data_IF_773493633558
#
_entry.id   IF_773493633558
#
_cell.length_a   1.000
_cell.length_b   1.000
_cell.length_c   1.000
_cell.angle_alpha   90.00
_cell.angle_beta   90.00
_cell.angle_gamma   90.00
#
_symmetry.space_group_name_H-M   'P 1'
#
loop_
_entity.id
_entity.type
_entity.pdbx_description
1 polymer ?
#
# COMPACT_ATOMS: atom_id res chain seq x y z
N UNK A 1 43.28 -26.37 -14.83
CA UNK A 1 43.01 -28.08 -15.17
C UNK A 1 42.13 -28.58 -13.83
N UNK A 2 40.92 -28.90 -13.99
CA UNK A 2 40.05 -30.43 -13.39
C UNK A 2 40.09 -30.31 -11.96
N UNK A 3 39.00 -29.26 -11.69
CA UNK A 3 37.42 -29.59 -11.27
C UNK A 3 37.43 -30.74 -9.55
N UNK A 4 36.92 -30.12 -8.77
CA UNK A 4 36.66 -30.65 -7.18
C UNK A 4 35.10 -30.81 -6.87
N UNK A 5 34.34 -31.65 -8.12
CA UNK A 5 32.74 -32.45 -7.77
C UNK A 5 32.37 -32.40 -6.05
N UNK A 6 30.86 -31.66 -6.05
CA UNK A 6 29.93 -31.83 -5.17
C UNK A 6 29.82 -33.41 -5.13
N UNK A 7 29.45 -33.09 -3.48
CA UNK A 7 28.83 -34.37 -2.82
C UNK A 7 27.45 -33.57 -1.60
N UNK A 8 26.94 -34.19 -2.12
CA UNK A 8 25.35 -33.98 -1.43
C UNK A 8 25.12 -34.08 0.16
N UNK A 9 24.83 -33.68 1.52
CA UNK A 9 24.68 -34.18 3.06
C UNK A 9 23.16 -34.12 2.89
N UNK A 10 22.72 -35.17 3.38
CA UNK A 10 21.58 -35.83 3.69
C UNK A 10 21.59 -36.17 4.77
N UNK A 11 20.70 -35.95 5.85
CA UNK A 11 20.46 -35.41 6.89
C UNK A 11 18.98 -36.27 6.85
N UNK A 12 18.51 -37.37 7.57
CA UNK A 12 17.71 -37.62 7.99
C UNK A 12 17.72 -36.49 9.72
N UNK A 13 16.28 -36.43 10.37
CA UNK A 13 15.59 -36.70 11.53
C UNK A 13 14.04 -37.36 11.40
N UNK A 14 14.08 -37.83 12.98
CA UNK A 14 12.66 -39.04 12.63
C UNK A 14 11.36 -37.88 13.68
N UNK A 15 10.55 -38.69 12.93
CA UNK A 15 9.34 -38.26 13.40
C UNK A 15 9.20 -37.90 14.73
N UNK A 16 8.91 -36.44 15.12
CA UNK A 16 8.04 -36.24 16.95
C UNK A 16 7.14 -36.04 16.58
N UNK A 17 6.05 -37.05 17.12
CA UNK A 17 4.97 -37.18 17.35
C UNK A 17 4.36 -35.79 18.10
N UNK A 18 3.64 -34.74 17.42
CA UNK A 18 2.99 -33.68 18.39
C UNK A 18 1.93 -34.38 18.73
N UNK A 19 1.21 -34.01 20.51
CA UNK A 19 0.66 -34.72 21.34
C UNK A 19 -0.68 -33.33 20.73
N UNK A 20 -1.46 -33.59 20.47
CA UNK A 20 -2.80 -32.44 20.15
C UNK A 20 -3.09 -31.84 21.24
N UNK A 21 -2.46 -30.91 21.53
CA UNK A 21 -3.67 -29.87 22.62
C UNK A 21 -3.91 -28.93 21.77
N UNK A 22 -5.73 -28.58 21.34
CA UNK A 22 -6.16 -27.41 21.30
C UNK A 22 -7.19 -27.00 22.02
N UNK A 23 -6.85 -26.31 22.88
CA UNK A 23 -8.00 -25.71 23.96
C UNK A 23 -8.38 -23.99 22.98
N UNK A 24 -9.65 -24.15 22.78
CA UNK A 24 -10.40 -22.75 22.19
C UNK A 24 -9.11 -21.49 23.07
N UNK A 25 -8.96 -20.33 22.54
CA UNK A 25 -7.99 -19.72 23.22
C UNK A 25 -9.42 -18.22 22.96
N UNK A 26 -10.21 -18.77 23.45
CA UNK A 26 -11.96 -17.60 24.12
C UNK A 26 -11.82 -18.45 25.64
N UNK A 27 -11.41 -18.89 25.66
CA UNK A 27 -11.98 -19.98 27.04
C UNK A 27 -10.20 -19.74 27.72
N UNK A 28 -9.44 -19.69 27.40
CA UNK A 28 -7.46 -18.93 28.20
C UNK A 28 -8.02 -17.71 28.56
N UNK A 29 -8.50 -16.73 27.67
CA UNK A 29 -8.77 -15.40 27.87
C UNK A 29 -9.59 -15.07 28.88
N UNK A 30 -10.90 -15.73 28.90
CA UNK A 30 -11.84 -15.49 29.61
C UNK A 30 -11.15 -16.66 31.11
N UNK A 31 -10.74 -17.43 31.16
CA UNK A 31 -9.72 -17.69 32.20
C UNK A 31 -8.90 -16.95 33.36
N UNK A 32 -8.12 -15.90 32.31
CA UNK A 32 -7.40 -14.92 33.09
C UNK A 32 -8.11 -13.76 33.34
N UNK A 33 -8.90 -13.80 32.74
CA UNK A 33 -10.07 -12.54 33.02
C UNK A 33 -10.55 -12.52 34.24
N UNK A 34 -10.68 -14.15 34.83
CA UNK A 34 -11.54 -14.80 36.04
C UNK A 34 -10.68 -14.82 36.87
N UNK A 35 -9.07 -15.26 36.18
CA UNK A 35 -8.31 -14.84 37.73
C UNK A 35 -7.49 -13.82 37.65
N UNK A 36 -7.80 -12.67 37.66
CA UNK A 36 -6.98 -11.67 37.57
C UNK A 36 -5.60 -11.46 37.03
N UNK A 37 -5.24 -12.45 35.89
CA UNK A 37 -3.80 -12.37 36.26
C UNK A 37 -3.63 -11.29 34.76
N UNK A 38 -3.42 -10.31 35.22
CA UNK A 38 -3.28 -9.06 34.53
C UNK A 38 -1.54 -9.45 33.59
N UNK A 39 -0.84 -10.04 34.15
CA UNK A 39 0.57 -10.30 33.18
C UNK A 39 0.01 -11.22 32.42
N UNK A 40 -0.52 -12.47 32.74
CA UNK A 40 -0.66 -13.45 31.55
C UNK A 40 -1.73 -12.61 30.30
N UNK A 41 -2.79 -12.15 30.48
CA UNK A 41 -3.31 -11.24 29.97
C UNK A 41 -2.66 -10.10 29.14
N UNK A 42 -1.37 -9.34 29.46
CA UNK A 42 -0.47 -8.54 28.57
C UNK A 42 0.44 -9.48 28.24
N UNK A 43 0.73 -10.70 28.30
CA UNK A 43 1.79 -11.33 27.16
C UNK A 43 0.59 -11.70 26.49
N UNK A 44 -0.51 -12.85 26.65
CA UNK A 44 -1.67 -12.23 25.42
C UNK A 44 -1.49 -11.78 24.43
N UNK A 45 -2.30 -10.24 25.11
CA UNK A 45 -2.39 -9.06 24.21
C UNK A 45 -0.96 -8.69 23.77
N UNK A 46 -0.12 -9.04 23.75
CA UNK A 46 1.08 -8.57 23.25
C UNK A 46 1.64 -9.78 22.36
N UNK A 47 1.55 -11.09 22.43
CA UNK A 47 1.41 -12.09 22.08
C UNK A 47 0.36 -12.02 20.59
N UNK A 48 -0.75 -11.47 20.35
CA UNK A 48 -1.72 -11.20 19.87
C UNK A 48 -1.39 -10.15 18.87
N UNK A 49 -0.80 -8.87 19.28
CA UNK A 49 -0.19 -7.65 18.77
C UNK A 49 1.44 -7.77 17.51
N UNK A 50 1.99 -8.70 18.42
CA UNK A 50 2.98 -9.30 17.54
C UNK A 50 2.71 -10.71 16.50
N UNK A 51 1.39 -10.69 16.60
CA UNK A 51 0.56 -11.74 15.52
C UNK A 51 -0.49 -10.52 14.54
N UNK A 52 -0.63 -9.16 15.23
CA UNK A 52 -1.31 -7.95 14.58
C UNK A 52 -0.81 -6.85 13.61
N UNK A 53 0.94 -7.03 14.02
CA UNK A 53 1.99 -6.20 13.37
C UNK A 53 2.03 -6.68 11.57
N UNK A 54 1.37 -7.47 11.09
CA UNK A 54 1.36 -7.96 10.37
C UNK A 54 0.53 -8.07 8.88
N UNK A 55 1.23 -7.15 7.67
CA UNK A 55 0.79 -7.17 6.48
C UNK A 55 1.93 -6.37 5.74
N UNK A 56 2.37 -6.66 4.86
CA UNK A 56 2.70 -6.01 3.52
C UNK A 56 3.87 -4.81 3.43
N UNK A 57 5.21 -4.92 3.04
CA UNK A 57 5.96 -3.66 2.58
C UNK A 57 6.09 -4.46 1.30
N UNK A 58 6.06 -3.25 0.20
CA UNK A 58 7.28 -3.69 -0.81
C UNK A 58 8.19 -2.57 -1.39
N UNK A 59 9.00 -3.06 -1.90
CA UNK A 59 10.09 -2.04 -2.94
C UNK A 59 11.12 -1.81 -1.83
N UNK A 60 12.05 -2.10 -1.41
CA UNK A 60 13.11 -1.92 -2.23
C UNK A 60 13.93 -3.00 -3.13
N UNK A 61 13.84 -2.60 -4.67
CA UNK A 61 14.73 -3.08 -5.67
C UNK A 61 15.38 -3.89 -5.39
N UNK A 62 15.36 -5.03 -5.11
CA UNK A 62 16.39 -6.44 -5.13
C UNK A 62 17.08 -6.40 -6.85
N UNK A 63 17.43 -4.92 -6.71
CA UNK A 63 18.25 -5.20 -8.74
C UNK A 63 19.48 -6.19 -8.55
N UNK A 64 19.51 -6.92 -9.71
CA UNK A 64 19.97 -7.86 -10.31
C UNK A 64 21.81 -6.90 -10.00
N UNK A 65 22.86 -7.72 -9.39
CA UNK A 65 24.53 -7.31 -9.11
C UNK A 65 24.72 -6.79 -11.05
N UNK A 66 24.45 -5.45 -11.31
CA UNK A 66 24.74 -4.94 -12.52
C UNK A 66 24.96 -3.34 -11.99
N UNK A 67 25.80 -2.72 -12.92
CA UNK A 67 25.76 -1.41 -12.66
C UNK A 67 24.35 -0.73 -12.64
N UNK A 68 23.91 0.47 -11.88
CA UNK A 68 22.64 1.08 -11.94
C UNK A 68 22.80 2.13 -13.21
N UNK A 69 21.20 2.17 -13.49
CA UNK A 69 21.10 2.74 -15.35
C UNK A 69 21.27 4.08 -14.55
N UNK A 70 21.50 5.04 -15.21
CA UNK A 70 21.95 6.57 -15.17
C UNK A 70 20.35 7.19 -14.45
N UNK A 71 19.41 6.71 -14.57
CA UNK A 71 18.64 6.96 -14.17
C UNK A 71 17.89 6.51 -12.40
N UNK A 72 18.55 5.55 -12.63
CA UNK A 72 18.66 5.05 -10.63
C UNK A 72 19.24 5.79 -10.18
N UNK A 73 20.97 6.05 -10.87
CA UNK A 73 21.22 6.60 -10.39
C UNK A 73 20.67 8.20 -10.26
N UNK A 74 20.00 8.94 -10.97
CA UNK A 74 19.54 10.66 -10.61
C UNK A 74 18.05 10.14 -9.80
N UNK A 75 17.92 9.30 -9.64
CA UNK A 75 16.59 8.81 -8.47
C UNK A 75 16.99 8.74 -6.88
N UNK A 76 17.95 7.98 -6.76
CA UNK A 76 18.69 7.84 -5.66
C UNK A 76 19.49 9.23 -5.63
N UNK A 77 19.94 10.19 -6.58
CA UNK A 77 20.80 11.36 -5.90
C UNK A 77 19.32 11.95 -5.41
N UNK A 78 18.15 12.18 -5.98
CA UNK A 78 17.18 13.19 -5.58
C UNK A 78 16.60 12.01 -4.53
N UNK A 79 16.50 11.65 -3.94
CA UNK A 79 16.32 10.63 -2.54
C UNK A 79 17.54 10.89 -1.94
N UNK A 80 18.56 11.38 -1.96
CA UNK A 80 19.57 11.65 -1.43
C UNK A 80 19.80 12.79 -0.94
N UNK A 81 19.61 13.77 -1.84
CA UNK A 81 19.24 15.39 -1.44
C UNK A 81 18.09 15.76 -0.48
N UNK A 82 17.01 15.25 -0.73
CA UNK A 82 15.98 14.81 0.30
C UNK A 82 15.93 14.23 1.39
N UNK A 83 16.95 13.30 1.60
CA UNK A 83 16.83 12.71 2.76
C UNK A 83 17.90 13.59 3.81
N UNK A 84 19.19 14.29 2.72
CA UNK A 84 20.15 15.37 3.75
C UNK A 84 19.00 16.33 4.21
N UNK A 85 18.16 17.01 3.10
CA UNK A 85 17.63 18.16 3.46
C UNK A 85 16.83 17.84 4.65
N UNK A 86 16.28 16.79 4.79
CA UNK A 86 15.23 15.88 5.94
C UNK A 86 16.31 15.82 7.47
N UNK A 87 17.18 15.27 7.41
CA UNK A 87 18.20 15.17 8.47
C UNK A 87 18.91 15.98 9.39
N UNK A 88 18.96 17.46 8.65
CA UNK A 88 19.12 18.52 8.77
C UNK A 88 18.14 19.37 9.40
N UNK A 89 16.60 19.26 9.31
CA UNK A 89 15.50 19.82 9.66
C UNK A 89 14.89 19.24 10.42
N UNK A 90 14.88 18.42 10.62
CA UNK A 90 13.57 17.37 11.14
C UNK A 90 13.95 16.10 12.26
N UNK A 91 14.26 16.61 13.25
CA UNK A 91 14.52 15.52 14.71
C UNK A 91 14.14 14.22 14.31
N UNK A 92 12.69 14.64 14.49
CA UNK A 92 11.93 12.60 14.37
C UNK A 92 12.16 12.12 12.90
N UNK A 93 12.49 12.58 11.32
CA UNK A 93 13.00 12.20 10.70
C UNK A 93 14.46 11.43 10.77
N UNK A 94 15.36 12.44 11.52
CA UNK A 94 16.96 12.03 11.86
C UNK A 94 16.86 10.35 13.14
N UNK A 95 15.81 10.92 13.95
CA UNK A 95 15.69 9.38 14.72
C UNK A 95 15.17 7.87 13.82
N UNK A 96 14.45 8.67 13.03
CA UNK A 96 13.62 7.17 12.15
C UNK A 96 15.15 6.60 11.49
N UNK A 97 15.71 7.73 11.13
CA UNK A 97 16.75 7.15 9.89
C UNK A 97 17.58 6.27 10.43
N UNK A 98 18.43 6.95 12.16
CA UNK A 98 19.24 5.71 12.67
C UNK A 98 18.01 4.42 12.97
N UNK A 99 17.17 4.87 13.67
CA UNK A 99 16.26 3.55 13.58
C UNK A 99 16.40 2.76 13.04
N UNK A 100 15.86 3.03 11.39
CA UNK A 100 15.63 2.18 10.47
C UNK A 100 17.03 1.75 9.78
N UNK A 101 18.32 2.35 9.74
CA UNK A 101 19.46 2.21 9.24
C UNK A 101 20.32 0.70 10.67
N UNK A 102 19.65 1.17 11.59
CA UNK A 102 20.15 -0.05 12.91
C UNK A 102 19.57 -1.39 13.14
N UNK A 103 17.90 -0.97 12.42
CA UNK A 103 17.26 -2.31 11.51
C UNK A 103 17.74 -3.13 10.43
N UNK A 104 18.37 -2.89 9.60
CA UNK A 104 18.68 -2.98 8.04
C UNK A 104 19.74 -3.86 8.55
N UNK A 105 21.02 -2.86 9.45
CA UNK A 105 21.64 -3.44 9.48
C UNK A 105 21.92 -4.90 10.83
N UNK A 106 20.51 -5.24 11.23
CA UNK A 106 20.35 -6.47 11.86
C UNK A 106 19.48 -7.47 11.41
N UNK A 107 20.08 -8.67 10.99
CA UNK A 107 20.08 -10.10 10.34
C UNK A 107 18.50 -10.39 11.05
N UNK A 108 18.15 -10.03 11.89
CA UNK A 108 17.14 -10.64 12.94
C UNK A 108 16.00 -9.94 12.31
N UNK A 109 16.19 -8.32 12.03
CA UNK A 109 14.98 -7.60 11.38
C UNK A 109 15.18 -8.27 10.13
N UNK A 110 15.78 -8.33 9.44
CA UNK A 110 15.50 -9.34 8.16
C UNK A 110 14.40 -10.55 8.39
N UNK A 111 14.84 -11.50 9.20
CA UNK A 111 14.64 -12.56 9.46
C UNK A 111 12.89 -12.34 10.07
N UNK A 112 12.42 -11.55 10.84
CA UNK A 112 11.20 -10.95 11.11
C UNK A 112 10.29 -10.43 10.37
N UNK A 113 10.47 -9.24 9.13
CA UNK A 113 10.11 -8.98 7.89
C UNK A 113 9.71 -10.10 7.01
N UNK A 114 10.75 -11.09 6.94
CA UNK A 114 10.58 -12.27 6.08
C UNK A 114 9.35 -13.57 6.31
N UNK A 115 9.32 -13.67 7.75
CA UNK A 115 8.69 -14.57 8.01
C UNK A 115 6.91 -13.62 8.30
N UNK A 116 6.92 -12.41 8.33
CA UNK A 116 5.63 -11.37 8.06
C UNK A 116 5.23 -11.68 6.81
N UNK A 117 6.08 -11.69 5.64
CA UNK A 117 5.81 -11.66 4.46
C UNK A 117 5.69 -13.14 3.93
N UNK A 118 5.70 -14.26 4.65
CA UNK A 118 5.39 -15.94 4.27
C UNK A 118 4.27 -15.93 5.16
N UNK A 119 3.76 -15.05 6.50
CA UNK A 119 2.37 -15.49 6.24
C UNK A 119 1.18 -14.66 6.05
N UNK A 120 1.47 -13.87 5.30
CA UNK A 120 0.50 -12.74 4.43
C UNK A 120 0.52 -13.58 3.04
N UNK A 121 1.38 -14.40 2.53
CA UNK A 121 1.41 -14.94 1.32
C UNK A 121 0.93 -16.67 1.56
N UNK A 122 0.64 -16.90 2.98
CA UNK A 122 -0.02 -18.29 2.97
C UNK A 122 -0.97 -18.33 4.23
N UNK A 123 -1.86 -16.95 4.03
CA UNK A 123 -2.94 -16.72 4.96
C UNK A 123 -4.13 -18.16 4.98
N UNK A 124 -4.22 -18.85 6.27
CA UNK A 124 -5.31 -19.37 6.47
C UNK A 124 -6.26 -18.43 6.97
N UNK A 125 -7.60 -19.17 6.87
CA UNK A 125 -8.93 -18.85 7.13
C UNK A 125 -9.28 -17.39 8.22
N UNK A 126 -8.02 -18.05 9.64
CA UNK A 126 -8.04 -17.01 10.73
C UNK A 126 -6.99 -16.18 10.36
N UNK A 127 -6.31 -16.06 9.83
CA UNK A 127 -4.89 -15.08 9.32
C UNK A 127 -6.33 -14.02 8.78
N UNK A 128 -6.78 -14.35 7.28
CA UNK A 128 -7.79 -13.73 6.85
C UNK A 128 -8.50 -13.12 7.61
N UNK A 129 -9.24 -13.39 8.25
CA UNK A 129 -10.45 -12.96 9.52
C UNK A 129 -9.08 -11.56 10.20
N UNK A 130 -8.49 -11.84 10.62
CA UNK A 130 -7.48 -10.61 11.33
C UNK A 130 -7.17 -10.19 10.58
N UNK A 131 -6.26 -10.32 9.35
CA UNK A 131 -6.44 -9.20 8.36
C UNK A 131 -8.02 -8.07 8.23
N UNK A 132 -8.92 -8.78 7.70
CA UNK A 132 -10.22 -8.41 7.62
C UNK A 132 -10.17 -7.20 8.89
N UNK A 133 -10.47 -7.28 9.99
CA UNK A 133 -10.72 -6.96 11.35
C UNK A 133 -9.28 -5.73 11.69
N UNK A 134 -8.32 -5.70 11.67
CA UNK A 134 -7.15 -4.91 11.34
C UNK A 134 -7.37 -3.76 10.64
N UNK A 135 -7.96 -4.13 9.49
CA UNK A 135 -7.92 -3.05 8.31
C UNK A 135 -9.27 -2.07 8.97
N UNK A 136 -10.52 -2.87 9.41
CA UNK A 136 -11.10 -1.85 9.97
C UNK A 136 -11.25 -1.10 11.07
N UNK A 137 -9.69 -1.81 11.54
CA UNK A 137 -9.66 -0.70 12.75
C UNK A 137 -8.62 0.70 12.28
N UNK A 138 -7.64 -0.04 11.30
CA UNK A 138 -6.95 1.19 10.90
C UNK A 138 -8.19 2.08 10.14
N UNK A 139 -8.88 1.88 9.71
CA UNK A 139 -10.11 2.73 8.87
C UNK A 139 -10.80 3.69 9.83
N UNK A 140 -10.78 3.17 11.09
CA UNK A 140 -11.84 4.02 12.34
C UNK A 140 -10.55 4.49 12.47
N UNK A 141 -9.54 4.38 12.91
CA UNK A 141 -8.55 5.68 13.08
C UNK A 141 -8.10 6.72 12.15
N UNK A 142 -8.24 6.30 10.66
CA UNK A 142 -8.31 6.95 9.46
C UNK A 142 -9.81 7.98 9.69
N UNK A 143 -10.85 8.05 9.83
CA UNK A 143 -11.53 8.61 9.93
C UNK A 143 -11.90 9.53 11.42
N UNK A 144 -11.25 8.62 12.32
CA UNK A 144 -11.60 9.61 13.65
C UNK A 144 -10.34 10.82 13.43
N UNK A 145 -8.72 10.09 12.99
CA UNK A 145 -7.63 11.67 12.82
C UNK A 145 -8.30 12.53 12.03
N UNK A 146 -8.50 12.08 10.91
CA UNK A 146 -8.50 13.24 9.55
C UNK A 146 -9.70 13.20 8.61
N UNK A 147 -10.95 12.61 9.18
CA UNK A 147 -12.26 12.18 8.07
C UNK A 147 -11.95 11.59 7.53
N UNK A 148 -11.27 10.68 7.12
CA UNK A 148 -11.02 9.95 5.80
C UNK A 148 -11.98 9.00 5.33
N UNK A 149 -12.99 8.64 5.69
CA UNK A 149 -14.20 7.95 5.02
C UNK A 149 -15.98 8.53 5.15
N UNK A 150 -15.39 10.33 5.49
CA UNK A 150 -16.56 10.93 5.37
C UNK A 150 -17.13 11.49 3.94
N UNK A 151 -18.51 11.19 3.99
CA UNK A 151 -19.36 11.56 2.99
C UNK A 151 -20.70 12.71 3.17
N UNK A 152 -20.32 13.89 2.72
CA UNK A 152 -21.33 14.58 2.77
C UNK A 152 -22.67 14.04 2.05
N UNK A 153 -23.58 14.31 2.99
CA UNK A 153 -24.88 14.37 2.64
C UNK A 153 -25.51 15.63 2.11
N UNK A 154 -25.74 15.87 0.99
CA UNK A 154 -26.20 16.65 0.85
C UNK A 154 -27.61 16.75 0.38
N UNK A 155 -28.22 15.08 0.42
CA UNK A 155 -29.58 14.65 -0.01
C UNK A 155 -30.42 14.80 -1.30
N UNK A 156 -28.94 15.27 -2.39
CA UNK A 156 -29.25 15.27 -3.88
C UNK A 156 -28.98 13.84 -4.69
N UNK A 157 -27.54 13.40 -4.06
CA UNK A 157 -27.04 12.61 -4.69
C UNK A 157 -27.31 11.35 -3.76
N UNK A 158 -27.17 9.62 -4.63
CA UNK A 158 -26.90 8.61 -4.08
C UNK A 158 -25.61 8.39 -3.69
N UNK A 159 -24.77 8.63 -2.38
CA UNK A 159 -23.49 8.70 -2.16
C UNK A 159 -22.79 7.37 -2.29
N UNK A 160 -22.06 7.35 -3.44
CA UNK A 160 -20.82 5.84 -3.54
C UNK A 160 -19.46 6.06 -3.57
N UNK A 161 -19.31 4.49 -3.18
CA UNK A 161 -17.91 4.14 -2.83
C UNK A 161 -17.01 3.63 -3.96
N UNK A 162 -16.07 4.02 -3.96
CA UNK A 162 -15.19 3.11 -4.85
C UNK A 162 -13.60 2.04 -4.28
N UNK A 163 -13.73 1.23 -4.20
CA UNK A 163 -12.34 0.19 -3.44
C UNK A 163 -12.17 -0.64 -4.52
N UNK A 164 -10.69 -0.17 -5.50
CA UNK A 164 -9.60 -0.89 -6.61
C UNK A 164 -9.22 -2.04 -5.98
N UNK A 165 -9.21 -2.34 -4.32
CA UNK A 165 -8.23 -3.79 -4.34
C UNK A 165 -9.11 -4.14 -2.96
N UNK A 166 -9.99 -4.17 -3.26
CA UNK A 166 -11.25 -4.29 -1.69
C UNK A 166 -10.60 -5.58 -1.04
N UNK A 167 -10.31 -6.59 -1.02
CA UNK A 167 -9.87 -7.96 -0.90
C UNK A 167 -9.14 -8.02 0.28
N UNK A 168 -9.03 -7.72 1.61
CA UNK A 168 -10.49 -8.45 2.30
C UNK A 168 -11.53 -7.63 2.73
N UNK A 169 -11.76 -6.62 2.32
CA UNK A 169 -12.92 -5.62 2.50
C UNK A 169 -12.46 -4.63 3.55
N UNK A 170 -11.72 -4.59 4.74
CA UNK A 170 -11.55 -3.55 5.94
C UNK A 170 -12.46 -2.44 5.50
N UNK A 171 -11.61 -1.80 4.45
CA UNK A 171 -11.71 -0.48 4.51
C UNK A 171 -13.13 0.23 4.01
N UNK A 172 -13.70 -0.56 3.08
CA UNK A 172 -15.16 -0.32 2.41
C UNK A 172 -16.02 -1.18 3.43
N UNK A 173 -16.06 -1.89 3.88
CA UNK A 173 -16.71 -1.99 5.03
C UNK A 173 -16.99 -1.08 6.02
N UNK A 174 -15.87 -0.64 6.69
CA UNK A 174 -15.86 0.91 7.40
C UNK A 174 -16.59 1.70 6.94
N UNK A 175 -16.48 2.24 5.27
CA UNK A 175 -16.75 3.33 5.20
C UNK A 175 -18.06 2.97 4.83
N UNK A 176 -19.08 1.95 4.49
CA UNK A 176 -20.23 1.85 4.81
C UNK A 176 -20.81 1.69 5.87
N UNK A 177 -20.29 1.06 6.80
CA UNK A 177 -20.63 1.57 8.12
C UNK A 177 -20.76 2.82 8.44
N UNK A 178 -19.82 3.86 8.39
CA UNK A 178 -19.75 4.94 8.42
C UNK A 178 -20.85 6.16 7.63
N UNK A 179 -20.98 5.45 6.77
CA UNK A 179 -22.27 6.15 5.58
C UNK A 179 -23.08 5.17 5.11
N UNK A 180 -24.53 4.83 5.97
CA UNK A 180 -24.95 4.07 5.93
C UNK A 180 -26.24 4.00 4.83
N UNK A 181 -26.24 4.80 3.69
CA UNK A 181 -26.98 5.71 2.57
C UNK A 181 -25.71 5.00 1.41
N UNK A 182 -24.60 4.86 2.19
CA UNK A 182 -24.04 4.62 0.57
C UNK A 182 -23.85 3.54 -0.14
N UNK A 183 -23.71 3.22 -1.68
CA UNK A 183 -23.18 2.46 -2.22
C UNK A 183 -22.08 2.26 -2.23
N UNK A 184 -21.59 0.75 -3.07
CA UNK A 184 -19.91 0.42 -3.57
C UNK A 184 -19.86 -0.05 -4.75
N UNK A 185 -18.89 0.34 -5.09
CA UNK A 185 -18.08 -0.76 -6.20
C UNK A 185 -16.53 -1.05 -5.72
N UNK A 186 -16.38 -2.21 -5.62
CA UNK A 186 -15.62 -3.06 -5.47
C UNK A 186 -14.43 -3.76 -6.59
N UNK A 187 -13.36 -3.65 -6.50
CA UNK A 187 -12.85 -4.88 -7.32
C UNK A 187 -11.65 -5.32 -6.98
N UNK A 188 -11.18 -6.34 -7.11
CA UNK A 188 -10.57 -7.54 -6.40
C UNK A 188 -9.71 -8.75 -7.53
N UNK A 189 -8.49 -8.90 -6.89
CA UNK A 189 -7.97 -10.06 -7.60
C UNK A 189 -8.29 -11.18 -7.40
N UNK A 190 -8.53 -11.82 -8.63
CA UNK A 190 -9.19 -13.58 -8.06
C UNK A 190 -8.42 -14.38 -7.26
N UNK A 191 -8.52 -15.20 -6.22
CA UNK A 191 -8.57 -15.91 -5.56
C UNK A 191 -6.89 -16.63 -6.44
N UNK A 192 -7.96 -16.78 -7.46
CA UNK A 192 -7.03 -18.29 -8.38
C UNK A 192 -5.85 -17.56 -9.22
N UNK A 193 -5.66 -16.33 -9.55
CA UNK A 193 -4.83 -15.42 -9.96
C UNK A 193 -3.59 -14.92 -8.57
N UNK A 194 -3.53 -15.86 -7.14
CA UNK A 194 -3.14 -15.09 -5.88
C UNK A 194 -3.98 -14.19 -5.36
N UNK A 195 -5.09 -13.24 -5.37
CA UNK A 195 -5.40 -12.70 -4.55
C UNK A 195 -5.87 -12.85 -3.47
N UNK A 196 -6.73 -12.16 -2.35
CA UNK A 196 -6.94 -12.33 -1.37
C UNK A 196 -8.58 -12.71 -1.20
N UNK A 197 -9.10 -13.59 -0.33
CA UNK A 197 -10.52 -13.90 -0.19
C UNK A 197 -10.64 -12.56 0.50
N UNK A 198 -12.32 -12.36 -0.40
CA UNK A 198 -13.38 -11.27 0.07
C UNK A 198 -13.92 -11.73 1.41
N UNK A 199 -13.99 -11.23 2.72
CA UNK A 199 -14.30 -11.39 3.93
C UNK A 199 -15.36 -10.52 4.01
N UNK A 200 -15.67 -9.26 3.67
CA UNK A 200 -16.86 -8.55 3.77
C UNK A 200 -18.14 -9.24 3.33
N UNK A 201 -19.28 -9.04 4.42
CA UNK A 201 -20.70 -9.73 4.06
C UNK A 201 -21.26 -9.33 2.69
N UNK A 202 -22.36 -10.57 1.87
CA UNK A 202 -22.53 -10.28 1.25
C UNK A 202 -23.81 -9.02 1.27
N UNK A 203 -23.89 -7.96 0.20
CA UNK A 203 -25.05 -6.93 0.44
C UNK A 203 -25.30 -6.51 -0.74
N UNK A 204 -26.51 -5.68 -0.84
CA UNK A 204 -27.07 -5.57 -2.16
C UNK A 204 -26.72 -4.23 -2.20
N UNK A 205 -25.97 -3.84 -1.31
CA UNK A 205 -25.43 -2.16 -1.63
C UNK A 205 -23.66 -2.14 -1.99
N UNK A 206 -23.27 -3.40 -2.33
CA UNK A 206 -21.97 -3.46 -3.40
C UNK A 206 -22.16 -4.28 -4.02
N UNK A 207 -21.49 -3.79 -5.36
CA UNK A 207 -21.43 -4.50 -6.69
C UNK A 207 -19.77 -4.99 -6.61
N UNK A 208 -19.54 -6.08 -6.18
CA UNK A 208 -17.99 -6.76 -6.11
C UNK A 208 -17.71 -7.39 -7.26
N UNK A 209 -16.69 -7.14 -8.22
CA UNK A 209 -15.93 -7.95 -9.32
C UNK A 209 -14.86 -8.47 -9.25
N UNK A 210 -14.37 -9.45 -9.62
CA UNK A 210 -13.25 -10.03 -9.36
C UNK A 210 -11.99 -10.04 -10.24
N UNK A 211 -11.39 -8.72 -10.90
CA UNK A 211 -10.89 -8.66 -12.28
C UNK A 211 -9.04 -7.80 -11.63
N UNK A 212 -8.37 -8.17 -12.18
CA UNK A 212 -6.97 -7.30 -12.39
C UNK A 212 -7.48 -6.06 -13.31
N UNK A 213 -7.12 -5.02 -11.79
CA UNK A 213 -7.17 -3.68 -12.43
C UNK A 213 -6.15 -3.09 -13.61
N UNK A 214 -5.19 -4.01 -13.35
CA UNK A 214 -4.07 -3.39 -14.42
C UNK A 214 -4.29 -3.67 -15.65
N UNK A 215 -5.21 -4.38 -15.86
CA UNK A 215 -5.48 -4.88 -17.55
C UNK A 215 -6.74 -3.97 -17.90
N UNK A 216 -7.23 -2.94 -17.07
CA UNK A 216 -8.56 -2.30 -17.79
C UNK A 216 -8.36 -1.61 -18.80
N UNK A 217 -7.58 -1.76 -19.94
CA UNK A 217 -7.21 -1.11 -20.72
C UNK A 217 -7.95 0.12 -21.42
N UNK A 218 -9.53 -0.08 -21.43
CA UNK A 218 -10.41 0.51 -22.37
C UNK A 218 -11.12 1.62 -21.13
N UNK A 219 -10.89 1.11 -19.92
CA UNK A 219 -10.96 2.18 -18.69
C UNK A 219 -10.04 3.32 -18.84
N UNK A 220 -8.53 2.89 -19.09
CA UNK A 220 -7.61 3.95 -19.28
C UNK A 220 -7.41 4.16 -20.47
N UNK A 221 -9.01 4.39 -21.49
CA UNK A 221 -9.05 4.68 -22.77
C UNK A 221 -7.63 4.66 -23.92
N UNK A 222 -7.81 3.03 -23.76
CA UNK A 222 -7.02 2.29 -25.02
C UNK A 222 -7.57 1.51 -25.66
N UNK A 223 -8.48 1.26 -26.82
CA UNK A 223 -9.29 0.69 -27.20
C UNK A 223 -9.31 -0.55 -28.20
N UNK A 224 -7.27 -0.37 -28.81
CA UNK A 224 -6.90 -0.90 -29.53
C UNK A 224 -5.57 -1.39 -28.91
N UNK A 225 -5.22 -2.78 -28.48
CA UNK A 225 -4.17 -3.42 -28.14
C UNK A 225 -2.91 -3.84 -29.56
N UNK A 226 -1.83 -4.09 -29.25
CA UNK A 226 -1.09 -4.11 -30.41
C UNK A 226 -1.19 -5.48 -30.85
N UNK A 227 -1.15 -6.17 -31.70
CA UNK A 227 -1.90 -7.62 -31.53
C UNK A 227 -0.07 -8.54 -31.69
N UNK A 228 0.68 -8.11 -31.06
CA UNK A 228 2.20 -8.74 -30.90
C UNK A 228 2.45 -8.43 -29.62
N UNK A 229 1.51 -7.61 -29.08
CA UNK A 229 1.72 -7.60 -27.42
C UNK A 229 1.34 -9.22 -26.58
N UNK A 230 2.13 -9.69 -25.68
CA UNK A 230 1.63 -10.77 -25.22
C UNK A 230 0.46 -11.14 -24.26
N UNK A 231 -0.69 -10.16 -24.36
CA UNK A 231 -1.67 -10.16 -23.40
C UNK A 231 -2.58 -9.70 -24.15
N UNK A 232 -2.50 -9.68 -25.36
CA UNK A 232 -3.35 -8.72 -26.55
C UNK A 232 -4.55 -9.47 -26.32
N UNK A 233 -4.68 -10.43 -25.98
CA UNK A 233 -6.45 -10.88 -25.73
C UNK A 233 -6.99 -10.93 -24.41
N UNK A 234 -6.01 -10.24 -23.55
CA UNK A 234 -6.33 -10.84 -22.13
C UNK A 234 -6.62 -8.93 -21.38
N UNK A 235 -6.51 -7.95 -22.00
CA UNK A 235 -6.91 -7.02 -22.13
C UNK A 235 -8.50 -7.02 -21.60
N UNK A 236 -9.22 -5.96 -20.47
CA UNK A 236 -10.73 -6.08 -20.59
C UNK A 236 -11.39 -4.94 -20.73
N UNK A 237 -12.71 -5.12 -20.78
CA UNK A 237 -13.68 -3.82 -21.91
C UNK A 237 -13.96 -3.31 -20.71
N UNK A 238 -14.29 -2.42 -20.85
CA UNK A 238 -14.50 -1.31 -19.17
C UNK A 238 -15.45 -1.52 -18.65
N UNK A 239 -15.31 -1.74 -17.42
CA UNK A 239 -15.68 -1.79 -15.85
C UNK A 239 -16.47 -0.62 -15.36
N UNK A 240 -15.57 0.40 -15.42
CA UNK A 240 -16.57 1.90 -14.91
C UNK A 240 -16.86 2.55 -16.19
N UNK A 241 -18.29 2.80 -16.16
CA UNK A 241 -18.99 3.98 -17.07
C UNK A 241 -18.84 4.83 -17.04
N UNK A 242 -18.80 5.52 -18.38
CA UNK A 242 -18.56 7.22 -18.43
C UNK A 242 -19.57 8.03 -17.43
N UNK A 243 -20.14 7.67 -16.96
CA UNK A 243 -21.14 8.71 -16.05
C UNK A 243 -21.08 7.79 -14.41
N UNK A 244 -20.25 6.90 -13.81
CA UNK A 244 -20.13 6.36 -12.96
C UNK A 244 -19.38 7.67 -11.97
N UNK A 245 -20.12 8.02 -10.80
CA UNK A 245 -19.44 9.11 -9.70
C UNK A 245 -19.18 8.79 -8.40
N UNK A 246 -17.96 8.96 -8.12
CA UNK A 246 -17.98 8.57 -7.01
C UNK A 246 -17.60 9.77 -5.89
N UNK A 247 -17.95 9.73 -4.21
CA UNK A 247 -17.55 10.70 -3.12
C UNK A 247 -16.31 10.43 -2.64
N UNK A 248 -15.97 8.72 -2.40
CA UNK A 248 -14.93 8.64 -1.70
C UNK A 248 -14.34 7.17 -2.34
N UNK A 249 -12.78 7.14 -3.08
CA UNK A 249 -12.41 6.35 -3.37
C UNK A 249 -11.46 6.02 -2.59
N UNK A 250 -10.70 4.59 -2.48
CA UNK A 250 -10.19 3.86 -1.62
C UNK A 250 -8.95 3.12 -2.76
N UNK A 251 -7.77 3.55 -2.79
CA UNK A 251 -6.64 3.29 -3.23
C UNK A 251 -5.80 2.35 -2.67
N UNK A 252 -5.78 1.31 -1.75
CA UNK A 252 -4.99 0.74 -0.91
C UNK A 252 -4.13 -0.49 -1.66
N UNK A 253 -4.19 -0.28 -3.23
CA UNK A 253 -3.66 -1.44 -3.90
C UNK A 253 -2.67 -1.58 -3.22
N UNK A 254 -1.52 -3.17 -3.12
CA UNK A 254 -0.20 -3.65 -3.76
C UNK A 254 0.06 -4.72 -4.41
N UNK A 255 1.08 -4.76 -5.17
CA UNK A 255 1.22 -5.82 -5.86
C UNK A 255 1.49 -6.99 -4.63
N UNK A 256 1.45 -8.31 -4.99
CA UNK A 256 1.04 -9.46 -4.49
C UNK A 256 2.18 -10.45 -4.70
N UNK A 257 3.02 -11.04 -3.82
CA UNK A 257 3.86 -11.53 -4.20
C UNK A 257 3.28 -13.07 -5.08
N UNK A 258 2.11 -13.16 -4.53
CA UNK A 258 1.60 -14.84 -4.89
C UNK A 258 0.89 -14.53 -6.71
N UNK A 259 0.90 -13.79 -7.01
CA UNK A 259 0.31 -13.16 -8.53
C UNK A 259 1.05 -13.43 -9.13
N UNK A 260 1.46 -14.37 -10.19
CA UNK A 260 2.20 -14.78 -11.32
C UNK A 260 1.90 -13.79 -12.33
N UNK A 261 2.63 -13.53 -13.14
CA UNK A 261 3.14 -12.30 -14.32
C UNK A 261 4.00 -12.35 -15.12
N UNK A 262 3.41 -11.61 -16.55
CA UNK A 262 4.43 -11.64 -17.51
C UNK A 262 5.64 -11.03 -17.29
N UNK A 263 6.88 -11.53 -17.95
CA UNK A 263 8.06 -10.87 -17.52
C UNK A 263 8.11 -8.96 -18.21
N UNK A 264 7.57 -8.30 -18.78
CA UNK A 264 7.44 -7.58 -19.23
C UNK A 264 6.95 -6.35 -18.45
N UNK A 265 6.03 -7.01 -17.71
CA UNK A 265 4.89 -6.25 -16.38
C UNK A 265 5.53 -6.20 -15.07
N UNK A 266 6.19 -6.93 -15.09
CA UNK A 266 6.92 -7.69 -13.60
C UNK A 266 7.78 -6.11 -13.13
N UNK A 267 8.60 -6.11 -13.43
CA UNK A 267 9.57 -4.55 -12.80
C UNK A 267 8.71 -3.40 -13.00
N UNK A 268 7.45 -3.20 -13.18
CA UNK A 268 6.60 -1.91 -13.83
C UNK A 268 5.77 -2.42 -13.25
N UNK A 269 4.99 -3.34 -12.55
CA UNK A 269 3.68 -3.62 -12.29
C UNK A 269 3.11 -2.80 -10.87
N UNK A 270 4.30 -2.38 -10.39
CA UNK A 270 3.53 -1.56 -8.79
C UNK A 270 3.19 0.00 -9.28
N UNK A 271 4.28 0.64 -10.16
CA UNK A 271 4.00 1.44 -11.00
C UNK A 271 2.41 1.64 -11.46
N UNK A 272 2.21 0.43 -12.69
CA UNK A 272 1.07 0.46 -13.13
C UNK A 272 -0.56 0.44 -11.75
N UNK A 273 0.17 -0.65 -11.02
CA UNK A 273 -0.78 -0.46 -10.21
C UNK A 273 -1.41 0.80 -9.61
N UNK A 274 -0.60 1.74 -8.84
CA UNK A 274 -0.15 2.97 -8.41
C UNK A 274 -0.82 4.03 -9.55
N UNK A 275 -0.27 3.93 -10.68
CA UNK A 275 -1.03 4.92 -12.05
C UNK A 275 -2.40 4.43 -12.16
N UNK A 276 -2.84 3.34 -12.24
CA UNK A 276 -4.32 2.99 -12.65
C UNK A 276 -5.36 3.49 -11.91
N UNK A 277 -5.09 2.91 -10.36
CA UNK A 277 -5.60 3.49 -9.00
C UNK A 277 -5.91 4.96 -8.99
N UNK A 278 -4.83 6.19 -8.83
CA UNK A 278 -5.06 7.49 -9.06
C UNK A 278 -5.42 7.79 -10.62
N UNK A 279 -5.64 7.29 -11.61
CA UNK A 279 -6.11 7.81 -12.67
C UNK A 279 -7.93 7.95 -12.76
N UNK A 280 -8.28 6.24 -12.62
CA UNK A 280 -9.29 5.67 -12.41
C UNK A 280 -10.43 6.47 -11.40
N UNK A 281 -9.15 6.28 -9.87
CA UNK A 281 -10.39 7.35 -8.90
C UNK A 281 -10.39 8.57 -9.36
N UNK A 282 -9.25 9.15 -9.66
CA UNK A 282 -9.53 10.96 -10.13
C UNK A 282 -10.65 10.99 -10.71
N UNK A 283 -10.85 10.36 -12.67
CA UNK A 283 -11.57 10.27 -13.32
C UNK A 283 -12.95 10.22 -12.94
N UNK A 284 -12.91 9.57 -11.83
CA UNK A 284 -14.63 9.18 -11.75
C UNK A 284 -15.28 9.39 -10.15
N UNK A 285 -13.84 10.82 -10.04
CA UNK A 285 -14.31 11.44 -8.53
C UNK A 285 -15.30 12.74 -8.64
N UNK A 286 -16.32 12.62 -7.81
CA UNK A 286 -17.11 13.89 -8.26
C UNK A 286 -16.67 14.85 -7.08
N UNK A 287 -16.84 16.81 -7.43
CA UNK A 287 -15.95 17.24 -7.56
C UNK A 287 -16.25 17.60 -5.57
N UNK A 288 -15.24 17.81 -5.08
CA UNK A 288 -15.37 17.66 -3.76
C UNK A 288 -15.30 16.49 -2.44
N UNK A 289 -14.80 15.26 -3.41
CA UNK A 289 -14.72 13.90 -2.61
C UNK A 289 -13.74 13.72 -1.96
N UNK A 290 -13.23 12.68 -2.24
CA UNK A 290 -11.88 12.26 -1.04
C UNK A 290 -11.19 11.01 -1.25
N UNK A 291 -9.79 10.71 -1.54
CA UNK A 291 -9.32 9.74 -1.97
C UNK A 291 -8.55 9.49 -0.79
N UNK A 292 -8.71 8.02 -0.32
CA UNK A 292 -7.73 7.19 0.56
C UNK A 292 -6.54 7.01 -0.21
N UNK A 293 -5.18 7.09 -0.32
CA UNK A 293 -3.95 6.00 -0.92
C UNK A 293 -3.15 6.05 0.38
N UNK A 294 -2.85 4.94 0.03
CA UNK A 294 -1.80 3.95 0.42
C UNK A 294 -0.54 4.41 -0.04
N UNK A 295 0.78 4.89 0.32
CA UNK A 295 2.06 5.65 0.29
C UNK A 295 2.96 4.49 1.25
N UNK A 296 4.20 4.87 0.58
CA UNK A 296 5.35 4.62 1.64
C UNK A 296 6.32 5.21 1.37
N UNK A 297 7.19 5.25 2.59
CA UNK A 297 8.43 6.05 2.20
C UNK A 297 7.99 7.76 2.11
N UNK A 298 7.66 8.72 3.37
CA UNK A 298 7.16 10.00 2.87
C UNK A 298 8.39 10.73 2.19
N UNK A 299 9.37 10.66 2.71
CA UNK A 299 10.59 11.04 1.71
C UNK A 299 11.20 10.47 0.37
N UNK A 300 10.06 8.89 -0.07
CA UNK A 300 10.90 8.92 -1.73
C UNK A 300 10.40 9.94 -2.05
N UNK A 301 11.28 10.23 -3.66
CA UNK A 301 10.95 11.22 -4.39
C UNK A 301 9.66 10.81 -5.31
N UNK A 302 8.70 10.28 -5.39
CA UNK A 302 7.68 9.54 -5.81
C UNK A 302 6.47 9.99 -5.35
N UNK A 303 6.85 9.89 -3.51
CA UNK A 303 5.78 9.77 -2.93
C UNK A 303 5.80 11.15 -2.50
N UNK A 304 6.78 12.14 -2.79
CA UNK A 304 6.74 13.53 -2.61
C UNK A 304 6.32 14.26 -3.81
N UNK A 305 6.69 13.67 -4.76
CA UNK A 305 6.18 14.53 -5.74
C UNK A 305 4.28 14.62 -5.78
N UNK A 306 3.74 13.20 -5.48
CA UNK A 306 2.56 12.75 -5.46
C UNK A 306 1.50 13.80 -4.58
N UNK A 307 2.24 13.76 -3.80
CA UNK A 307 2.13 14.96 -2.53
C UNK A 307 1.71 16.15 -3.11
N UNK A 308 2.92 16.46 -3.57
CA UNK A 308 3.05 18.29 -4.37
C UNK A 308 1.99 18.48 -5.14
N UNK A 309 1.60 17.32 -6.19
CA UNK A 309 0.82 17.32 -7.26
C UNK A 309 -0.73 17.51 -6.92
N UNK A 310 -1.07 16.44 -5.49
CA UNK A 310 -2.15 16.80 -4.92
C UNK A 310 -2.73 17.88 -4.54
N UNK A 311 -1.63 18.57 -4.14
CA UNK A 311 -2.03 20.00 -3.62
C UNK A 311 -2.15 20.85 -4.11
N UNK A 312 -1.96 20.69 -5.37
CA UNK A 312 -2.45 22.13 -6.35
C UNK A 312 -4.11 21.21 -7.07
N UNK A 313 -5.00 20.66 -6.25
CA UNK A 313 -5.92 20.66 -6.42
C UNK A 313 -6.89 19.80 -5.28
N UNK A 314 -6.44 19.32 -4.23
CA UNK A 314 -7.13 18.98 -3.01
C UNK A 314 -6.24 19.21 -1.33
N UNK A 315 -7.49 19.51 -0.30
CA UNK A 315 -6.51 19.32 0.85
C UNK A 315 -5.73 18.11 1.11
N UNK A 316 -4.73 18.18 0.89
CA UNK A 316 -3.95 17.13 1.71
C UNK A 316 -3.66 16.63 3.02
N UNK A 317 -3.89 15.84 3.54
CA UNK A 317 -3.50 15.02 4.76
C UNK A 317 -2.55 14.05 4.49
N UNK A 318 -1.75 13.29 6.10
CA UNK A 318 -1.08 12.31 5.88
C UNK A 318 -1.06 11.67 7.30
N UNK A 319 -1.74 10.23 7.43
CA UNK A 319 -1.93 9.35 8.49
C UNK A 319 -1.20 8.40 8.72
N UNK A 320 -0.14 8.05 9.86
CA UNK A 320 0.69 6.89 9.67
C UNK A 320 -0.57 6.50 11.08
N UNK A 321 -0.78 4.79 10.70
CA UNK A 321 -1.62 4.34 11.61
C UNK A 321 -1.15 4.00 12.75
N UNK A 322 -1.58 3.76 14.12
CA UNK A 322 -0.65 3.77 15.63
C UNK A 322 -0.99 2.64 15.77
N UNK A 323 -2.00 1.60 15.68
CA UNK A 323 -1.83 0.04 16.12
C UNK A 323 -1.36 -0.79 15.42
N UNK A 324 -2.07 -0.88 14.46
CA UNK A 324 -1.27 -1.62 13.30
C UNK A 324 -0.17 -1.14 12.08
N UNK A 325 0.67 -1.99 11.54
CA UNK A 325 1.57 -2.04 10.46
C UNK A 325 2.47 -0.04 11.01
N UNK A 326 2.47 -0.20 12.16
CA UNK A 326 3.31 1.41 12.94
C UNK A 326 4.97 1.54 12.34
N UNK A 327 4.96 0.07 12.58
CA UNK A 327 6.83 -0.31 12.40
C UNK A 327 6.88 -0.11 10.42
N UNK A 328 5.81 -0.16 9.92
CA UNK A 328 6.20 -0.41 8.62
C UNK A 328 6.39 1.13 7.86
N UNK A 329 6.82 1.26 6.37
CA UNK A 329 7.17 2.28 5.75
C UNK A 329 6.01 2.96 5.16
N UNK A 330 4.93 2.34 5.50
CA UNK A 330 3.19 2.67 5.07
C UNK A 330 2.71 3.90 5.42
N UNK A 331 2.08 4.43 5.01
CA UNK A 331 1.26 5.83 5.31
C UNK A 331 0.16 6.02 4.79
N UNK A 332 -1.19 6.30 4.80
CA UNK A 332 -1.73 6.98 3.96
C UNK A 332 -2.15 8.30 3.72
N UNK A 333 -2.10 8.98 2.30
CA UNK A 333 -2.45 10.08 2.02
C UNK A 333 -3.93 10.15 2.09
N UNK A 334 -4.67 11.51 2.51
CA UNK A 334 -6.13 11.37 2.36
C UNK A 334 -6.39 12.73 1.62
N UNK A 335 -6.25 12.65 0.43
CA UNK A 335 -6.59 13.86 0.06
C UNK A 335 -8.23 14.40 -0.29
N UNK A 336 -8.69 15.27 0.60
CA UNK A 336 -9.95 15.74 0.66
C UNK A 336 -10.69 16.92 -0.22
N UNK A 337 -11.68 17.26 -0.62
CA UNK A 337 -12.24 18.60 -1.12
C UNK A 337 -11.86 18.49 -2.44
N UNK A 338 -11.51 17.39 -3.16
CA UNK A 338 -10.88 16.90 -4.57
C UNK A 338 -11.42 17.81 -5.46
N UNK A 339 -10.78 18.77 -6.14
CA UNK A 339 -11.25 19.43 -7.18
C UNK A 339 -10.80 18.81 -8.44
N UNK A 340 -11.62 17.85 -8.98
CA UNK A 340 -11.35 17.01 -10.15
C UNK A 340 -11.46 17.43 -11.54
N UNK A 341 -12.29 18.65 -11.38
CA UNK A 341 -12.57 19.52 -13.07
C UNK A 341 -11.16 20.22 -12.78
N UNK A 342 -10.51 20.43 -12.06
CA UNK A 342 -9.22 21.68 -12.14
C UNK A 342 -8.18 21.17 -13.04
N UNK A 343 -7.65 21.83 -14.03
CA UNK A 343 -6.69 22.20 -15.12
C UNK A 343 -5.64 21.07 -14.19
N UNK A 344 -5.40 21.37 -12.80
CA UNK A 344 -4.21 20.25 -12.37
C UNK A 344 -4.38 18.68 -12.41
N UNK A 345 -5.60 18.76 -12.14
CA UNK A 345 -6.18 17.32 -11.77
C UNK A 345 -6.40 16.25 -13.40
N UNK A 346 -6.48 17.53 -14.52
CA UNK A 346 -6.02 16.85 -15.93
C UNK A 346 -5.18 16.37 -15.83
N UNK A 347 -3.77 17.36 -16.17
CA UNK A 347 -2.69 17.63 -16.21
C UNK A 347 -2.37 15.92 -15.31
N UNK A 348 -2.88 15.52 -14.19
CA UNK A 348 -2.08 14.73 -13.36
C UNK A 348 -2.89 13.13 -14.08
N UNK A 349 -4.05 13.40 -14.61
CA UNK A 349 -4.50 12.07 -15.14
C UNK A 349 -3.55 12.22 -16.35
N UNK A 350 -3.56 12.88 -16.95
CA UNK A 350 -2.96 12.68 -18.61
C UNK A 350 -1.53 12.10 -18.29
N UNK A 351 -0.63 12.40 -17.14
CA UNK A 351 0.60 12.33 -16.73
C UNK A 351 0.90 10.63 -16.32
N UNK A 352 -0.35 10.48 -15.76
CA UNK A 352 -0.68 8.81 -15.15
C UNK A 352 -1.12 7.79 -16.14
N UNK A 353 -1.76 8.40 -17.20
CA UNK A 353 -2.54 7.32 -18.26
C UNK A 353 -1.16 7.10 -19.18
N UNK A 354 -0.15 8.03 -19.74
CA UNK A 354 1.19 8.18 -20.70
C UNK A 354 2.00 7.19 -19.46
N UNK A 355 2.13 6.98 -18.38
CA UNK A 355 2.99 6.45 -17.79
C UNK A 355 2.71 4.84 -17.41
N UNK A 356 0.91 4.60 -17.69
CA UNK A 356 0.34 3.43 -17.41
C UNK A 356 0.46 2.48 -18.77
N UNK A 357 0.60 3.53 -20.02
CA UNK A 357 0.83 3.14 -21.51
C UNK A 357 2.16 3.11 -21.48
N UNK A 358 3.05 3.62 -21.13
CA UNK A 358 4.23 3.47 -21.42
C UNK A 358 4.85 2.33 -20.92
N UNK A 359 4.15 2.18 -19.68
CA UNK A 359 4.61 0.93 -18.92
C UNK A 359 3.91 -0.62 -19.67
N UNK A 360 3.09 -0.17 -20.20
CA UNK A 360 2.15 -1.51 -20.06
C UNK A 360 2.80 -1.61 -22.02
N UNK A 361 2.87 -0.86 -22.81
CA UNK A 361 3.29 -1.17 -24.31
C UNK A 361 4.29 -0.49 -25.15
N UNK A 362 5.08 0.25 -23.70
CA UNK A 362 6.48 0.70 -24.13
C UNK A 362 7.96 -0.09 -23.92
N UNK A 363 8.90 0.47 -24.50
CA UNK A 363 10.10 -0.30 -24.52
C UNK A 363 10.50 0.24 -22.80
N UNK A 364 12.13 -0.57 -22.38
CA UNK A 364 12.43 0.50 -20.98
C UNK A 364 12.91 1.61 -20.58
N UNK A 365 13.02 2.06 -21.98
CA UNK A 365 13.87 3.62 -22.52
C UNK A 365 12.08 4.64 -22.78
N UNK A 366 11.84 4.23 -23.26
CA UNK A 366 10.03 4.84 -23.26
C UNK A 366 9.30 4.94 -22.43
N UNK A 367 9.73 3.86 -21.35
CA UNK A 367 9.34 4.29 -20.38
C UNK A 367 9.63 4.62 -19.35
N UNK A 368 11.16 4.67 -19.21
CA UNK A 368 11.98 4.98 -18.61
C UNK A 368 12.40 7.16 -18.78
N UNK A 369 11.90 7.16 -19.97
CA UNK A 369 11.87 8.59 -20.47
C UNK A 369 10.13 9.80 -20.13
N UNK A 370 9.76 8.56 -20.17
CA UNK A 370 7.85 9.14 -19.39
C UNK A 370 8.12 9.38 -18.51
N UNK A 371 8.83 8.61 -17.62
CA UNK A 371 9.17 9.23 -15.88
C UNK A 371 9.78 10.26 -15.51
N UNK A 372 10.45 10.95 -16.63
CA UNK A 372 11.35 12.02 -15.99
C UNK A 372 10.58 12.88 -16.90
N UNK A 373 10.11 12.99 -17.87
CA UNK A 373 9.05 13.98 -18.90
C UNK A 373 8.17 14.55 -18.12
N UNK A 374 8.59 16.42 -17.70
CA UNK A 374 7.85 17.21 -17.12
C UNK A 374 8.28 17.35 -15.48
N UNK A 375 8.91 16.51 -14.64
CA UNK A 375 9.52 16.64 -13.68
C UNK A 375 10.25 17.52 -13.23
N UNK A 376 10.46 18.27 -11.93
CA UNK A 376 11.07 19.27 -11.47
C UNK A 376 12.18 18.66 -11.09
N UNK A 377 13.57 20.07 -11.02
CA UNK A 377 14.51 19.49 -10.42
C UNK A 377 14.42 19.48 -8.62
N UNK A 378 15.32 18.26 -7.96
CA UNK A 378 15.45 18.56 -6.42
C UNK A 378 15.30 19.56 -5.80
N UNK A 379 15.96 20.61 -6.14
CA UNK A 379 15.77 22.09 -5.77
C UNK A 379 14.98 22.77 -5.93
N UNK A 380 13.90 22.90 -7.00
CA UNK A 380 13.19 22.99 -7.21
C UNK A 380 12.22 22.64 -6.28
N UNK A 381 12.02 21.20 -6.27
CA UNK A 381 10.93 20.92 -5.74
C UNK A 381 11.39 21.22 -3.80
N UNK A 382 12.11 21.17 -3.27
CA UNK A 382 12.75 21.08 -1.69
C UNK A 382 12.11 22.97 -1.99
N UNK A 383 12.46 23.77 -2.78
CA UNK A 383 12.34 25.10 -2.50
C UNK A 383 10.91 25.36 -2.46
N UNK A 384 10.31 24.54 -3.33
CA UNK A 384 8.44 25.03 -3.63
C UNK A 384 8.03 24.42 -2.10
N UNK A 385 8.58 22.70 -2.11
CA UNK A 385 7.30 21.82 -1.02
C UNK A 385 7.80 21.65 -0.20
N UNK A 386 9.32 21.64 0.29
CA UNK A 386 10.19 21.45 1.15
C UNK A 386 9.63 21.53 2.67
N UNK A 387 8.88 22.74 3.19
CA UNK A 387 8.76 22.92 4.19
C UNK A 387 7.51 22.26 4.65
N UNK A 388 6.17 21.63 3.60
CA UNK A 388 5.25 21.27 3.22
C UNK A 388 5.41 19.77 3.69
N UNK A 389 6.49 19.47 3.47
CA UNK A 389 6.79 18.02 3.29
C UNK A 389 7.40 17.86 4.66
N UNK A 390 8.06 18.71 5.19
CA UNK A 390 8.15 18.76 6.84
C UNK A 390 7.30 18.37 7.75
N UNK A 391 6.17 19.85 7.36
CA UNK A 391 4.73 19.37 8.23
C UNK A 391 4.03 18.54 7.97
N UNK A 392 3.64 18.01 6.98
CA UNK A 392 3.47 16.50 6.81
C UNK A 392 3.89 15.67 7.26
N UNK A 393 5.05 14.86 7.65
CA UNK A 393 5.62 14.09 7.87
C UNK A 393 6.15 13.86 8.99
N UNK A 394 6.13 15.24 9.93
CA UNK A 394 6.38 14.98 11.25
C UNK A 394 5.76 13.65 12.47
N UNK A 395 4.56 13.84 12.25
CA UNK A 395 3.67 12.63 12.71
C UNK A 395 4.11 11.38 12.70
N UNK A 396 3.99 11.43 10.63
CA UNK A 396 4.59 9.98 10.21
C UNK A 396 5.29 9.37 10.43
N UNK A 397 6.70 10.24 10.57
CA UNK A 397 8.23 9.82 10.92
C UNK A 397 8.06 9.52 12.42
N UNK A 398 7.88 10.08 13.10
CA UNK A 398 7.43 10.13 14.70
C UNK A 398 7.23 8.57 15.28
N UNK A 399 6.00 8.75 14.88
CA UNK A 399 4.93 7.26 15.26
C UNK A 399 5.75 6.20 14.20
N UNK A 400 6.51 6.05 13.49
CA UNK A 400 7.19 5.11 12.95
C UNK A 400 8.96 4.50 13.42
N UNK A 401 8.79 6.01 14.24
CA UNK A 401 10.00 5.71 14.89
C UNK A 401 9.87 5.54 16.32
N UNK A 402 9.09 6.01 16.95
CA UNK A 402 8.30 4.78 18.16
C UNK A 402 8.40 3.88 18.44
N UNK A 403 7.40 3.44 17.10
CA UNK A 403 7.02 1.52 16.99
C UNK A 403 8.54 1.20 16.67
N UNK A 404 9.02 1.53 15.85
CA UNK A 404 10.75 0.94 15.95
C UNK A 404 11.70 0.76 16.67
N UNK A 405 11.59 2.10 17.56
CA UNK A 405 12.45 1.80 18.87
C UNK A 405 11.93 0.92 19.68
N UNK A 406 10.55 0.32 20.22
CA UNK A 406 10.09 -0.99 20.50
C UNK A 406 10.05 -2.11 19.94
N UNK A 407 10.73 -2.14 18.83
CA UNK A 407 10.69 -3.29 17.83
C UNK A 407 11.48 -4.77 19.14
N UNK A 408 11.48 -5.64 18.38
CA UNK A 408 12.24 -6.66 19.70
C UNK A 408 13.69 -6.58 18.61
N UNK A 409 14.11 -6.83 17.55
CA UNK A 409 14.96 -6.20 16.81
C UNK A 409 16.24 -4.94 17.11
N UNK A 410 15.48 -4.18 17.71
CA UNK A 410 15.91 -3.07 17.94
C UNK A 410 16.96 -2.69 19.29
N UNK A 411 15.28 -3.03 20.26
CA UNK A 411 15.69 -2.95 22.02
C UNK A 411 16.87 -4.09 22.34
N UNK A 412 17.40 -5.48 21.27
CA UNK A 412 18.31 -6.26 22.29
C UNK A 412 19.65 -5.60 21.23
N UNK A 413 20.14 -4.59 20.94
CA UNK A 413 21.05 -3.56 20.63
C UNK A 413 21.31 -2.88 21.76
N UNK A 414 20.29 -2.14 22.50
CA UNK A 414 20.63 -1.36 23.25
C UNK A 414 20.91 -1.30 24.52
#
# INVERSE_FOLDING_TARGET
MVAKTLRPYKEEYPSMKYVNIITPLHQLISHFILQGDSERLRETNEFLITMASNSITPFHNDFAEGPLSSIDQEIEQFRGAIVQFLLERVPEFRELHELRRRGWDNPKGDAYFRQQRNQADKASARSAQFFYQMMQRIGQELHQAVGAFAIPNDGLSQPMVLDMCMAPGGFLATALQLNPMARAVGFSLPVGSGGHKALMPNSRRVELRFLDITMLAADMGVTEVPVDHPDHGRFLPQQLRPDDRFDLVICDGQVLRTHAREDYREKREARRLTVTQLYLGLKHMRPGGTMVVLLHKLENWDTVLLLRTFGEFATVKVYKPRTSHCKRSSFYMVAGNVQSQRPAAARAMGRWKSIWEAATFGTDEAYRKTLQEGEPSVEEMLGDFGSELMRLGRDVWATQARALAEAPFIRQQS
#
